data_IF_636404114835
#
_entry.id   IF_636404114835
#
_cell.length_a   1.000
_cell.length_b   1.000
_cell.length_c   1.000
_cell.angle_alpha   90.00
_cell.angle_beta   90.00
_cell.angle_gamma   90.00
#
_symmetry.space_group_name_H-M   'P 1'
#
loop_
_entity.id
_entity.type
_entity.pdbx_description
1 polymer ?
#
# COMPACT_ATOMS: atom_id res chain seq x y z
N UNK A 1 7.45 -0.07 -5.28
CA UNK A 1 7.39 -0.63 -3.99
C UNK A 1 7.87 -2.19 -4.56
N UNK A 2 8.86 -2.85 -4.04
CA UNK A 2 8.98 -4.30 -4.00
C UNK A 2 8.42 -5.23 -2.97
N UNK A 3 6.76 -5.59 -3.56
CA UNK A 3 6.35 -6.36 -3.10
C UNK A 3 6.53 -7.70 -2.78
N UNK A 4 7.32 -8.32 -1.87
CA UNK A 4 7.55 -9.87 -2.16
C UNK A 4 7.01 -10.51 -2.59
N UNK A 5 7.45 -11.32 -3.53
CA UNK A 5 6.54 -12.82 -4.51
C UNK A 5 6.04 -11.84 -5.63
N UNK A 6 6.40 -10.67 -5.48
CA UNK A 6 6.21 -9.88 -6.99
C UNK A 6 6.87 -9.27 -7.76
N UNK A 7 7.82 -9.84 -8.15
CA UNK A 7 9.09 -9.35 -8.83
C UNK A 7 8.64 -8.30 -10.27
N UNK A 8 8.09 -8.45 -11.12
CA UNK A 8 7.44 -7.33 -11.98
C UNK A 8 6.89 -6.37 -11.76
N UNK A 9 5.99 -6.08 -10.78
CA UNK A 9 5.44 -5.51 -10.01
C UNK A 9 6.05 -4.13 -9.27
N UNK A 10 6.42 -3.27 -10.23
CA UNK A 10 6.52 -1.88 -9.01
C UNK A 10 5.47 -1.45 -8.74
N UNK A 11 4.99 -1.49 -8.26
CA UNK A 11 3.49 -0.48 -7.38
C UNK A 11 4.27 0.49 -6.79
N UNK A 12 3.86 1.82 -6.94
CA UNK A 12 4.32 3.12 -6.45
C UNK A 12 3.41 4.21 -6.87
N UNK A 13 2.78 4.38 -5.33
CA UNK A 13 1.86 5.49 -5.38
C UNK A 13 2.13 6.64 -4.62
N UNK A 14 2.32 7.72 -4.68
CA UNK A 14 1.92 9.18 -4.29
C UNK A 14 0.72 9.91 -4.76
N UNK A 15 0.48 10.93 -3.58
CA UNK A 15 -0.94 11.88 -3.29
C UNK A 15 -0.43 13.06 -3.39
N UNK A 16 -0.66 14.00 -4.15
CA UNK A 16 -0.82 15.58 -3.88
C UNK A 16 -1.44 15.60 -2.68
N UNK A 17 -0.24 16.93 -2.00
CA UNK A 17 -0.28 17.78 -1.42
C UNK A 17 -1.78 18.82 -1.47
N UNK A 18 -2.04 19.20 -2.28
CA UNK A 18 -2.99 19.46 -2.89
C UNK A 18 -4.07 19.64 -3.53
N UNK A 19 -5.31 19.94 -3.64
CA UNK A 19 -6.44 19.75 -4.26
C UNK A 19 -6.27 19.87 -6.02
N UNK A 20 -7.40 19.48 -7.24
CA UNK A 20 -7.13 19.58 -8.48
C UNK A 20 -7.99 20.96 -8.46
N UNK A 21 -8.31 21.80 -7.39
CA UNK A 21 -9.12 22.99 -7.85
C UNK A 21 -8.11 24.08 -8.34
N UNK A 22 -8.46 25.19 -9.17
CA UNK A 22 -7.88 26.47 -9.37
C UNK A 22 -7.03 26.89 -8.71
N UNK A 23 -7.33 26.85 -7.37
CA UNK A 23 -6.81 27.44 -6.01
C UNK A 23 -5.95 26.64 -5.39
N UNK A 24 -5.71 25.47 -5.75
CA UNK A 24 -4.59 24.75 -5.39
C UNK A 24 -4.90 24.29 -3.80
N UNK A 25 -5.71 24.44 -3.61
CA UNK A 25 -6.36 24.33 -1.44
C UNK A 25 -5.67 23.09 -1.13
N UNK A 26 -4.94 22.74 0.04
CA UNK A 26 -4.79 21.86 0.64
C UNK A 26 -5.24 20.80 0.54
N UNK A 27 -4.84 19.78 -0.14
CA UNK A 27 -5.88 17.98 -0.04
C UNK A 27 -6.09 18.18 1.78
N UNK A 28 -7.66 18.38 2.10
CA UNK A 28 -8.31 17.45 3.18
C UNK A 28 -7.95 15.70 3.80
N UNK A 29 -8.16 15.96 4.37
CA UNK A 29 -7.38 14.59 5.31
C UNK A 29 -9.03 13.46 4.47
N UNK A 30 -9.98 13.70 5.24
CA UNK A 30 -10.70 12.68 4.15
C UNK A 30 -11.03 12.94 3.26
N UNK A 31 -10.44 13.47 1.84
CA UNK A 31 -10.52 13.32 0.46
C UNK A 31 -8.81 12.41 -0.04
N UNK A 32 -7.81 12.86 1.15
CA UNK A 32 -6.29 11.66 1.18
C UNK A 32 -6.99 10.49 1.58
N UNK A 33 -7.30 9.98 2.58
CA UNK A 33 -7.63 8.74 3.30
C UNK A 33 -8.48 8.22 2.05
N UNK A 34 -9.70 9.01 1.33
CA UNK A 34 -10.55 8.13 0.02
C UNK A 34 -9.45 7.96 -0.85
N UNK A 35 -8.64 8.51 -1.24
CA UNK A 35 -7.64 8.47 -2.35
C UNK A 35 -6.66 7.04 -2.09
N UNK A 36 -6.12 7.38 -0.85
CA UNK A 36 -5.20 5.96 0.01
C UNK A 36 -5.83 4.60 -0.25
N UNK A 37 -6.99 4.65 0.27
CA UNK A 37 -7.96 3.38 0.43
C UNK A 37 -8.75 2.84 -1.08
N UNK A 38 -9.09 4.12 -2.62
CA UNK A 38 -9.20 3.13 -3.20
C UNK A 38 -7.44 3.23 -4.17
N UNK A 39 -6.58 3.81 -3.86
CA UNK A 39 -5.36 2.82 -4.23
C UNK A 39 -4.98 1.73 -3.55
N UNK A 40 -4.92 1.52 -2.20
CA UNK A 40 -4.59 0.24 -1.95
C UNK A 40 -5.88 -0.83 -2.89
N UNK A 41 -7.56 -0.79 -2.89
CA UNK A 41 -8.33 -1.74 -3.08
C UNK A 41 -7.80 -2.15 -4.78
N UNK A 42 -7.40 -0.80 -5.53
CA UNK A 42 -6.85 -1.00 -7.05
C UNK A 42 -5.57 -2.06 -6.79
N UNK A 43 -4.64 -1.74 -5.73
CA UNK A 43 -3.27 -2.41 -5.64
C UNK A 43 -3.60 -4.03 -5.85
N UNK A 44 -4.90 -3.72 -4.76
CA UNK A 44 -4.89 -5.64 -3.93
C UNK A 44 -5.92 -6.56 -5.16
N UNK A 45 -6.63 -5.72 -6.04
CA UNK A 45 -7.46 -6.00 -7.22
C UNK A 45 -6.52 -6.61 -8.06
N UNK A 46 -5.65 -5.73 -8.43
CA UNK A 46 -4.13 -6.01 -9.43
C UNK A 46 -3.43 -7.20 -9.12
N UNK A 47 -3.05 -7.39 -8.20
CA UNK A 47 -2.06 -7.88 -7.62
C UNK A 47 -2.51 -9.24 -7.69
N UNK A 48 -3.99 -9.59 -7.04
CA UNK A 48 -4.74 -10.66 -7.51
C UNK A 48 -4.95 -11.45 -8.58
N UNK A 49 -4.24 -10.70 -9.29
CA UNK A 49 -4.02 -11.21 -11.19
C UNK A 49 -3.05 -11.74 -11.36
N UNK A 50 -1.47 -11.19 -10.49
CA UNK A 50 -0.74 -11.90 -10.58
C UNK A 50 -0.18 -13.07 -10.30
N UNK A 51 0.93 -13.81 -10.88
CA UNK A 51 1.46 -14.97 -10.61
C UNK A 51 2.10 -14.48 -9.01
N UNK A 52 1.82 -14.80 -7.76
CA UNK A 52 3.32 -14.79 -6.64
C UNK A 52 3.84 -15.51 -6.27
N UNK A 53 5.22 -15.09 -5.94
CA UNK A 53 6.33 -16.52 -5.84
C UNK A 53 6.67 -16.74 -4.08
N UNK A 54 5.77 -16.07 -3.45
CA UNK A 54 5.56 -16.20 -2.24
C UNK A 54 4.36 -16.38 -1.77
N UNK A 55 3.89 -17.21 -1.33
CA UNK A 55 2.38 -17.37 -0.82
C UNK A 55 2.05 -16.79 0.25
N UNK A 56 2.88 -16.21 0.93
CA UNK A 56 2.42 -16.18 2.61
C UNK A 56 2.14 -14.13 2.05
N UNK A 57 2.97 -13.92 1.14
CA UNK A 57 2.75 -12.38 0.66
C UNK A 57 1.35 -12.66 -0.36
N UNK A 58 0.93 -13.29 -1.05
CA UNK A 58 -0.27 -13.12 -2.01
C UNK A 58 -1.10 -12.54 -1.29
N UNK A 59 -2.02 -11.52 -2.51
CA UNK A 59 -3.26 -11.10 -2.46
C UNK A 59 -4.55 -12.18 -3.37
N UNK A 60 -5.96 -12.29 -2.80
CA UNK A 60 -6.61 -12.27 -3.44
C UNK A 60 -7.00 -13.38 -2.39
N UNK A 61 -8.63 -14.68 -3.05
CA UNK A 61 -9.14 -15.64 -2.46
C UNK A 61 -7.47 -16.36 -1.38
N UNK A 62 -7.80 -16.85 -0.13
CA UNK A 62 -7.27 -17.73 0.39
C UNK A 62 -5.42 -17.10 1.06
N UNK A 63 -5.50 -15.68 0.31
CA UNK A 63 -4.33 -14.98 0.89
C UNK A 63 -4.51 -13.50 1.86
N UNK A 64 -3.71 -12.25 1.03
CA UNK A 64 -4.34 -11.42 1.54
C UNK A 64 -4.76 -10.45 1.47
N UNK A 65 -5.92 -9.79 2.43
CA UNK A 65 -6.91 -9.02 1.85
C UNK A 65 -6.84 -7.76 2.26
N UNK A 66 -8.04 -6.83 1.87
CA UNK A 66 -8.42 -5.76 2.09
C UNK A 66 -7.56 -5.22 3.88
N UNK A 67 -8.74 -5.95 5.00
CA UNK A 67 -8.73 -6.25 6.41
C UNK A 67 -7.70 -6.22 6.82
N UNK A 68 -6.38 -7.29 6.39
CA UNK A 68 -5.11 -7.15 6.61
C UNK A 68 -3.97 -6.15 6.10
N UNK A 69 -4.72 -4.87 6.03
CA UNK A 69 -4.05 -3.87 5.50
C UNK A 69 -4.42 -2.59 6.92
N UNK A 70 -3.40 -2.18 7.19
CA UNK A 70 -3.96 -0.82 8.65
C UNK A 70 -2.70 0.47 7.40
N UNK A 71 -3.20 1.91 7.18
CA UNK A 71 -2.77 2.95 7.54
C UNK A 71 -2.16 3.44 8.85
N UNK A 72 -1.28 3.08 8.52
CA UNK A 72 -0.08 3.36 10.14
C UNK A 72 0.36 4.78 10.21
N UNK A 73 0.49 5.49 8.83
CA UNK A 73 0.87 6.78 8.67
C UNK A 73 0.75 7.72 7.37
N UNK A 74 1.28 9.14 7.56
CA UNK A 74 1.51 9.59 6.68
C UNK A 74 2.56 10.72 6.61
N UNK A 75 3.39 10.29 5.39
CA UNK A 75 4.33 11.60 5.14
C UNK A 75 4.73 12.12 3.78
N UNK A 76 5.62 13.23 4.19
CA UNK A 76 5.73 13.94 3.54
C UNK A 76 6.94 13.90 3.00
N UNK A 77 6.74 13.68 1.46
CA UNK A 77 8.27 12.89 0.91
C UNK A 77 9.30 13.79 -0.18
N UNK A 78 8.61 15.22 -0.48
CA UNK A 78 8.72 15.93 -1.45
C UNK A 78 7.54 17.29 -1.48
N UNK A 79 8.01 18.34 -2.12
CA UNK A 79 7.26 19.13 -2.45
C UNK A 79 6.05 19.16 -3.02
N UNK A 80 4.77 19.05 -2.32
CA UNK A 80 3.65 18.93 -3.03
C UNK A 80 3.04 17.05 -2.60
N UNK A 81 3.67 16.36 -2.20
CA UNK A 81 3.59 14.93 -2.52
C UNK A 81 4.07 14.37 -0.91
N UNK A 82 2.82 13.45 -0.81
CA UNK A 82 2.39 12.57 0.51
C UNK A 82 2.30 11.13 -0.02
N UNK A 83 2.81 10.17 1.19
CA UNK A 83 2.58 8.69 0.64
C UNK A 83 2.50 8.56 2.09
N UNK A 84 1.59 7.21 1.92
CA UNK A 84 1.11 6.69 3.04
C UNK A 84 1.87 5.43 3.34
N UNK A 85 1.75 5.55 4.85
CA UNK A 85 2.48 3.90 5.28
C UNK A 85 1.59 3.12 5.54
N UNK A 86 1.79 1.82 5.15
CA UNK A 86 0.91 0.77 5.03
C UNK A 86 1.45 -0.51 6.04
N UNK A 87 0.77 -1.32 6.77
CA UNK A 87 1.61 -2.35 7.70
C UNK A 87 0.24 -3.80 7.05
N UNK A 88 1.03 -4.79 7.23
CA UNK A 88 0.31 -5.93 7.54
C UNK A 88 -0.11 -6.60 8.60
N UNK A 89 -1.15 -6.50 8.87
CA UNK A 89 -1.77 -7.27 10.59
C UNK A 89 -1.77 -8.73 10.70
N UNK A 90 -1.33 -9.08 9.59
CA UNK A 90 -1.21 -10.78 9.32
C UNK A 90 -0.17 -11.45 10.18
N UNK A 91 0.05 -12.37 10.87
CA UNK A 91 1.42 -13.03 11.08
C UNK A 91 1.72 -13.43 9.84
N UNK A 92 3.04 -13.19 8.86
CA UNK A 92 3.42 -13.76 8.43
C UNK A 92 4.73 -14.30 8.36
N UNK A 93 4.77 -15.62 8.93
CA UNK A 93 6.04 -16.25 9.03
C UNK A 93 6.83 -16.23 7.12
N UNK A 94 7.45 -15.43 7.55
CA UNK A 94 8.90 -15.64 5.93
C UNK A 94 9.87 -15.69 6.07
N UNK A 95 10.84 -17.05 6.37
CA UNK A 95 11.94 -17.56 6.55
C UNK A 95 13.12 -16.59 6.15
N UNK A 96 12.86 -15.68 5.02
CA UNK A 96 14.08 -15.17 4.33
C UNK A 96 13.79 -13.81 4.89
N UNK A 97 12.90 -13.51 6.24
CA UNK A 97 12.79 -12.00 6.76
C UNK A 97 13.93 -12.11 8.08
N UNK A 98 14.74 -11.15 8.61
CA UNK A 98 15.39 -11.71 9.23
C UNK A 98 14.58 -11.97 10.95
N UNK A 99 14.60 -12.40 11.58
CA UNK A 99 13.99 -12.50 12.83
C UNK A 99 13.74 -11.82 13.98
N UNK A 100 14.17 -10.40 13.55
CA UNK A 100 13.73 -9.71 14.28
C UNK A 100 12.55 -8.85 14.20
N UNK A 101 12.24 -9.22 12.53
CA UNK A 101 10.95 -8.78 12.02
C UNK A 101 10.02 -9.32 11.43
N UNK A 102 10.06 -10.79 11.96
CA UNK A 102 9.46 -12.10 11.89
C UNK A 102 8.07 -11.74 13.02
N UNK A 103 7.11 -10.99 12.83
CA UNK A 103 5.84 -10.69 13.78
C UNK A 103 4.36 -11.69 14.07
#
# INVERSE_FOLDING_TARGET
>A
MNWPGYPTYDWKRQFQAKDETASKNPITLGRLIRHVGRSVDAFIQEASRHHCTSPQWRFGPGGLSRDDITLIGIVHVSAGSIMPILQINRSIVDPSLPQQLQI
#
